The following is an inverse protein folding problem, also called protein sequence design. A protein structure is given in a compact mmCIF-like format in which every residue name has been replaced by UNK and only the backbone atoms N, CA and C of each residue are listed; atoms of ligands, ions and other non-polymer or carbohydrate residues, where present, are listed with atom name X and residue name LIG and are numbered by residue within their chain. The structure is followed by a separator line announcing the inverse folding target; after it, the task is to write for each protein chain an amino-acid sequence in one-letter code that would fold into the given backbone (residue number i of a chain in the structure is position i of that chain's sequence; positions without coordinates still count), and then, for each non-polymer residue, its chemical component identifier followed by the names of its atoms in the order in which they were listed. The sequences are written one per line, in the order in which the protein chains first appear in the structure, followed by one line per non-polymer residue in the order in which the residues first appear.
data_IF_824720590018
#
_entry.id   IF_824720590018
#
_cell.length_a   1.000
_cell.length_b   1.000
_cell.length_c   1.000
_cell.angle_alpha   90.00
_cell.angle_beta   90.00
_cell.angle_gamma   90.00
#
_symmetry.space_group_name_H-M   'P 1'
#
loop_
_entity.id
_entity.type
_entity.pdbx_description
1 polymer ?
#
# COMPACT_ATOMS: atom_id res chain seq x y z
N UNK A 1 9.32 1.40 25.83
CA UNK A 1 10.05 1.11 24.35
C UNK A 1 9.03 1.16 23.27
N UNK A 2 9.04 2.27 22.69
CA UNK A 2 8.13 2.20 21.59
C UNK A 2 8.39 1.52 20.61
N UNK A 3 7.09 0.65 19.83
CA UNK A 3 7.59 -0.19 18.86
C UNK A 3 7.70 0.12 17.54
N UNK A 4 9.10 -0.39 16.45
CA UNK A 4 9.63 0.21 15.46
C UNK A 4 8.49 0.59 14.17
N UNK A 5 8.67 1.56 13.68
CA UNK A 5 7.75 1.53 12.62
C UNK A 5 7.91 0.77 10.96
N UNK A 6 6.70 0.14 10.74
CA UNK A 6 6.90 -0.85 9.26
C UNK A 6 7.79 -0.12 8.67
N UNK A 7 7.76 1.31 8.84
CA UNK A 7 8.05 2.18 7.57
C UNK A 7 9.56 2.59 8.16
N UNK A 8 10.30 2.10 7.14
CA UNK A 8 11.91 2.59 7.02
C UNK A 8 12.62 3.10 5.43
N UNK A 9 13.66 4.02 5.67
CA UNK A 9 14.02 4.47 4.36
C UNK A 9 15.26 3.04 3.61
N UNK A 10 15.25 2.30 4.20
CA UNK A 10 15.29 1.05 3.48
C UNK A 10 14.74 0.30 2.46
N UNK A 11 13.90 0.20 2.60
CA UNK A 11 12.48 -0.22 2.24
C UNK A 11 11.89 0.32 0.77
N UNK A 12 11.12 0.52 -0.36
CA UNK A 12 10.34 0.78 -0.70
C UNK A 12 8.87 0.70 -0.29
N UNK A 13 8.02 1.67 -0.37
CA UNK A 13 7.00 1.62 0.12
C UNK A 13 5.81 1.48 -0.57
N UNK A 14 4.92 0.95 -1.07
CA UNK A 14 3.69 1.06 -2.47
C UNK A 14 2.51 1.42 -1.60
N UNK A 15 1.64 2.34 -1.77
CA UNK A 15 0.69 2.38 -1.06
C UNK A 15 -0.89 2.44 -2.15
N UNK A 16 -1.99 1.88 -1.25
CA UNK A 16 -3.28 1.80 -2.21
C UNK A 16 -3.93 3.10 -1.86
N UNK A 17 -4.68 3.44 -2.54
CA UNK A 17 -5.68 4.49 -2.50
C UNK A 17 -6.48 4.53 -1.83
N UNK A 18 -7.15 4.11 -1.04
CA UNK A 18 -7.43 3.48 0.12
C UNK A 18 -6.88 4.49 1.42
N UNK A 19 -5.76 4.35 1.37
CA UNK A 19 -4.83 4.86 2.79
C UNK A 19 -4.93 6.80 2.50
N UNK A 20 -5.10 7.35 1.48
CA UNK A 20 -5.17 8.66 1.38
C UNK A 20 -6.74 8.89 1.50
N UNK A 21 -7.84 7.91 1.38
CA UNK A 21 -9.11 8.30 1.92
C UNK A 21 -9.36 8.14 3.09
N UNK A 22 -8.18 7.13 3.49
CA UNK A 22 -8.60 6.90 5.47
C UNK A 22 -7.75 7.72 6.39
N UNK A 23 -6.77 8.47 5.83
CA UNK A 23 -5.89 9.80 6.37
C UNK A 23 -6.94 10.85 6.34
N UNK A 24 -7.90 11.13 5.56
CA UNK A 24 -8.56 12.06 5.39
C UNK A 24 -8.12 13.42 4.79
N UNK A 25 -8.61 14.76 5.15
CA UNK A 25 -8.34 15.94 4.64
C UNK A 25 -6.64 16.39 5.90
N UNK A 26 -5.65 17.18 5.16
CA UNK A 26 -4.73 17.73 5.99
C UNK A 26 -5.21 18.37 6.99
N UNK A 27 -6.15 18.50 7.27
CA UNK A 27 -6.42 19.72 8.81
C UNK A 27 -6.75 18.45 9.70
N UNK A 28 -6.78 16.70 9.63
CA UNK A 28 -7.06 15.47 10.22
C UNK A 28 -5.63 15.34 10.97
N UNK A 29 -6.48 14.65 11.95
CA UNK A 29 -4.97 14.18 12.80
C UNK A 29 -4.50 13.06 12.12
N UNK A 30 -5.10 12.13 11.57
CA UNK A 30 -4.82 10.37 10.77
C UNK A 30 -3.68 11.25 9.80
N UNK A 31 -4.18 12.77 8.95
CA UNK A 31 -3.49 12.97 8.12
C UNK A 31 -1.89 13.32 8.34
N UNK A 32 -1.79 14.40 9.20
CA UNK A 32 -0.86 14.57 10.01
C UNK A 32 0.45 13.38 10.96
N UNK A 33 -0.50 12.64 11.29
CA UNK A 33 0.06 11.49 11.71
C UNK A 33 0.89 10.85 10.92
N UNK A 34 0.15 10.46 8.99
CA UNK A 34 0.73 9.57 8.44
C UNK A 34 1.75 10.23 7.75
N UNK A 35 1.68 11.69 7.64
CA UNK A 35 2.66 12.02 7.23
C UNK A 35 4.04 12.34 7.40
N UNK A 36 3.77 12.38 9.09
CA UNK A 36 4.77 12.70 10.04
C UNK A 36 5.44 11.19 10.06
N UNK A 37 4.89 10.03 10.25
CA UNK A 37 5.61 8.65 9.96
C UNK A 37 6.19 8.55 8.96
N UNK A 38 5.82 9.11 7.65
CA UNK A 38 6.70 9.01 6.55
C UNK A 38 7.93 9.88 6.71
N UNK A 39 7.52 11.05 6.99
CA UNK A 39 9.06 12.07 6.88
C UNK A 39 10.21 11.53 7.91
N UNK A 40 9.54 11.25 8.62
CA UNK A 40 10.38 10.55 9.90
C UNK A 40 11.23 8.94 9.62
N UNK A 41 10.30 8.43 8.67
CA UNK A 41 11.48 7.15 8.28
C UNK A 41 12.17 7.29 6.99
N UNK A 42 12.21 8.48 6.59
CA UNK A 42 13.00 9.00 5.35
C UNK A 42 12.95 8.42 4.08
N UNK A 43 11.49 8.32 4.31
CA UNK A 43 11.20 7.27 2.55
C UNK A 43 10.09 8.42 1.81
N UNK A 44 9.96 7.81 0.82
CA UNK A 44 8.87 8.66 0.01
C UNK A 44 8.47 7.42 -0.80
N UNK A 45 6.80 7.43 -0.29
CA UNK A 45 5.29 6.70 -0.55
C UNK A 45 5.56 6.42 -2.28
N UNK A 46 5.07 5.57 -3.07
CA UNK A 46 5.50 5.44 -3.85
C UNK A 46 3.52 4.67 -4.03
N UNK A 47 2.64 5.77 -5.49
CA UNK A 47 1.86 5.73 -5.88
C UNK A 47 1.53 5.13 -7.04
N UNK A 48 1.28 4.04 -7.73
CA UNK A 48 1.03 3.44 -8.95
C UNK A 48 0.25 4.09 -9.42
N UNK A 49 0.04 4.84 -10.99
CA UNK A 49 -0.28 5.40 -11.36
C UNK A 49 -1.92 5.01 -11.98
N UNK A 50 -2.12 3.47 -11.58
CA UNK A 50 -3.30 3.03 -11.37
C UNK A 50 -4.44 3.70 -10.43
N UNK A 51 -3.57 3.49 -8.52
CA UNK A 51 -4.17 3.34 -7.70
C UNK A 51 -4.46 4.86 -7.55
N UNK A 52 -4.04 6.33 -8.28
CA UNK A 52 -4.34 7.39 -8.11
C UNK A 52 -5.46 7.88 -9.25
N UNK A 53 -5.73 6.71 -9.98
CA UNK A 53 -7.13 6.68 -10.78
C UNK A 53 -7.74 6.78 -10.12
N UNK A 54 -7.97 5.79 -8.90
CA UNK A 54 -9.34 5.54 -7.72
C UNK A 54 -9.09 6.45 -6.97
N UNK A 55 -8.58 7.33 -6.80
CA UNK A 55 -8.69 8.62 -5.91
C UNK A 55 -9.49 9.82 -6.69
N UNK A 56 -10.32 9.73 -6.62
CA UNK A 56 -11.49 10.92 -7.69
C UNK A 56 -12.14 12.14 -6.75
N UNK A 57 -12.24 12.95 -7.72
CA UNK A 57 -12.65 13.63 -6.97
C UNK A 57 -12.16 14.69 -6.07
N UNK A 58 -12.75 15.19 -4.63
CA UNK A 58 -12.10 15.77 -3.66
C UNK A 58 -11.03 15.78 -3.24
N UNK A 59 -10.71 14.00 -3.40
CA UNK A 59 -9.70 13.26 -2.53
C UNK A 59 -8.24 13.61 -2.98
N UNK A 60 -8.09 13.94 -4.25
CA UNK A 60 -7.43 14.21 -5.39
C UNK A 60 -5.88 15.46 -4.83
N UNK A 61 -6.99 16.34 -4.26
CA UNK A 61 -5.61 17.11 -3.70
C UNK A 61 -5.21 16.22 -2.56
N UNK A 62 -5.77 15.79 -1.42
CA UNK A 62 -4.65 14.78 -0.57
C UNK A 62 -3.61 14.02 -1.39
N UNK A 63 -3.20 13.47 -2.36
CA UNK A 63 -2.65 13.22 -3.15
C UNK A 63 -1.52 14.16 -3.57
N UNK A 64 -2.27 14.92 -4.10
CA UNK A 64 -1.42 16.75 -4.88
C UNK A 64 -0.79 16.94 -3.66
N UNK A 65 -1.27 17.40 -2.49
CA UNK A 65 -0.22 17.70 -1.83
C UNK A 65 0.74 16.87 -1.47
N UNK A 66 0.63 15.88 -1.30
CA UNK A 66 1.50 14.79 -0.90
C UNK A 66 3.08 14.98 -1.85
N UNK A 67 2.56 15.36 -3.04
CA UNK A 67 3.60 15.47 -4.44
C UNK A 67 4.32 16.24 -4.25
N UNK A 68 3.64 17.51 -3.77
CA UNK A 68 4.14 19.28 -3.91
C UNK A 68 5.25 18.86 -2.52
N UNK A 69 4.92 18.23 -1.50
CA UNK A 69 5.92 18.01 -0.21
C UNK A 69 6.65 17.25 -0.37
N UNK A 70 6.69 16.62 -1.61
CA UNK A 70 7.79 15.61 -1.40
C UNK A 70 7.61 14.39 -1.19
N UNK A 71 6.89 13.83 -0.30
CA UNK A 71 6.73 12.38 0.77
C UNK A 71 6.06 11.32 -0.31
N UNK A 72 5.88 12.12 -1.30
CA UNK A 72 5.18 10.80 -2.19
C UNK A 72 5.73 10.68 -3.77
N UNK A 73 5.52 9.94 -4.33
CA UNK A 73 5.85 9.96 -5.63
C UNK A 73 5.36 9.33 -6.75
N UNK A 74 5.02 9.07 -7.67
CA UNK A 74 3.85 8.36 -8.97
C UNK A 74 4.83 7.46 -9.66
N UNK A 75 4.25 6.39 -9.28
CA UNK A 75 5.54 5.14 -10.20
C UNK A 75 4.37 4.64 -11.34
N UNK A 76 5.00 4.07 -12.07
CA UNK A 76 4.47 3.34 -13.53
C UNK A 76 3.98 1.94 -13.14
N UNK A 77 3.46 1.24 -13.55
CA UNK A 77 2.43 0.12 -13.71
C UNK A 77 3.93 -1.18 -13.60
N UNK A 78 3.51 -2.34 -13.27
CA UNK A 78 5.16 -3.13 -13.52
C UNK A 78 5.21 -3.70 -14.99
N UNK A 79 6.09 -3.74 -15.20
CA UNK A 79 6.55 -4.41 -16.83
C UNK A 79 5.36 -5.85 -16.68
N UNK A 80 4.69 -6.18 -18.32
CA UNK A 80 3.88 -7.43 -18.37
C UNK A 80 5.12 -8.18 -18.89
N UNK A 81 6.28 -8.36 -18.85
CA UNK A 81 6.75 -9.37 -19.29
C UNK A 81 7.46 -9.63 -17.90
N UNK A 82 7.51 -9.52 -17.43
CA UNK A 82 7.49 -10.21 -15.50
C UNK A 82 6.99 -11.14 -15.73
N UNK A 83 7.04 -12.49 -15.45
CA UNK A 83 6.12 -13.77 -15.75
C UNK A 83 5.83 -14.11 -13.90
N UNK A 84 6.69 -13.41 -12.88
CA UNK A 84 6.51 -13.62 -11.78
C UNK A 84 5.14 -12.60 -11.21
N UNK A 85 5.78 -11.22 -11.14
CA UNK A 85 4.75 -10.69 -11.35
C UNK A 85 3.20 -10.56 -11.89
N UNK A 86 3.36 -11.26 -13.22
CA UNK A 86 2.01 -11.19 -14.04
C UNK A 86 1.43 -12.43 -12.97
N UNK A 87 1.97 -13.58 -12.65
CA UNK A 87 1.21 -14.59 -11.62
C UNK A 87 0.67 -14.25 -10.29
N UNK A 88 1.45 -13.14 -9.79
CA UNK A 88 1.21 -12.78 -8.38
C UNK A 88 -0.09 -11.77 -8.41
N UNK A 89 -0.17 -10.90 -9.61
CA UNK A 89 -1.46 -10.34 -9.94
C UNK A 89 -2.90 -11.15 -10.40
N UNK A 90 -2.37 -12.19 -10.86
CA UNK A 90 -3.53 -13.05 -11.20
C UNK A 90 -3.72 -13.74 -9.64
N UNK A 91 -2.60 -14.47 -9.04
CA UNK A 91 -3.37 -15.22 -7.59
C UNK A 91 -4.18 -13.92 -7.27
N UNK A 92 -3.70 -12.94 -6.87
CA UNK A 92 -3.89 -11.85 -6.30
C UNK A 92 -5.67 -12.05 -6.70
N UNK A 93 -6.01 -11.33 -7.86
CA UNK A 93 -7.29 -11.43 -8.64
C UNK A 93 -8.32 -12.62 -8.44
N UNK A 94 -7.36 -13.86 -8.31
CA UNK A 94 -8.65 -15.25 -7.82
C UNK A 94 -8.98 -14.72 -6.65
N UNK A 95 -7.90 -14.68 -5.11
CA UNK A 95 -8.06 -14.91 -3.77
C UNK A 95 -8.91 -13.40 -3.68
N UNK A 96 -8.95 -12.69 -4.23
CA UNK A 96 -9.97 -11.18 -3.80
C UNK A 96 -11.72 -11.93 -4.90
N UNK A 97 -11.71 -12.02 -5.83
CA UNK A 97 -12.68 -12.48 -6.33
C UNK A 97 -13.40 -13.72 -5.29
N UNK A 98 -12.40 -14.57 -4.63
CA UNK A 98 -12.92 -15.30 -3.71
C UNK A 98 -13.58 -15.09 -2.58
N UNK A 99 -12.87 -13.97 -1.93
CA UNK A 99 -12.53 -13.95 -0.44
C UNK A 99 -14.48 -12.62 -0.71
N UNK A 100 -14.61 -11.94 -1.65
CA UNK A 100 -15.63 -10.99 -1.72
C UNK A 100 -17.08 -11.86 -2.54
N UNK A 101 -16.72 -12.58 -3.17
CA UNK A 101 -17.67 -13.76 -4.06
C UNK A 101 -17.85 -12.80 -5.00
N UNK A 102 -16.96 -12.01 -5.87
CA UNK A 102 -17.39 -11.66 -6.69
C UNK A 102 -16.54 -12.51 -8.15
N UNK A 103 -16.91 -11.99 -9.72
CA UNK A 103 -16.09 -12.36 -10.84
C UNK A 103 -14.52 -11.57 -10.48
N UNK A 104 -14.04 -12.31 -11.64
CA UNK A 104 -12.26 -12.34 -11.38
C UNK A 104 -12.94 -10.71 -12.08
N UNK A 105 -13.01 -10.48 -13.48
CA UNK A 105 -13.47 -9.36 -14.44
C UNK A 105 -13.72 -8.70 -13.21
N UNK A 106 -14.59 -8.34 -12.09
CA UNK A 106 -15.28 -6.89 -11.19
C UNK A 106 -14.61 -6.88 -10.18
N UNK A 107 -13.19 -7.37 -9.83
CA UNK A 107 -12.02 -7.31 -9.11
C UNK A 107 -11.29 -5.73 -9.55
N UNK A 108 -11.08 -4.64 -8.52
CA UNK A 108 -10.30 -3.96 -9.59
C UNK A 108 -8.81 -3.97 -9.68
N UNK A 109 -8.24 -3.69 -10.98
CA UNK A 109 -6.87 -4.16 -11.48
C UNK A 109 -6.11 -3.42 -10.70
N UNK A 110 -6.29 -1.95 -9.86
CA UNK A 110 -5.23 -1.48 -8.94
C UNK A 110 -5.13 -1.88 -7.81
N UNK A 111 -6.17 -3.07 -7.14
CA UNK A 111 -5.79 -3.75 -6.11
C UNK A 111 -4.72 -4.98 -6.45
N UNK A 112 -5.04 -5.62 -7.89
CA UNK A 112 -3.96 -6.67 -8.05
C UNK A 112 -3.01 -6.42 -8.77
N UNK A 113 -2.56 -4.92 -9.10
CA UNK A 113 -0.51 -4.69 -9.37
C UNK A 113 -0.04 -4.54 -8.21
N UNK A 114 -0.59 -4.43 -7.16
CA UNK A 114 0.29 -3.68 -5.92
C UNK A 114 1.14 -5.31 -5.23
N UNK A 115 0.86 -6.73 -5.86
CA UNK A 115 1.92 -7.34 -5.23
C UNK A 115 2.82 -7.53 -6.27
N UNK A 116 2.16 -7.43 -8.10
CA UNK A 116 3.41 -7.79 -8.71
C UNK A 116 4.45 -6.37 -8.36
N UNK A 117 3.84 -5.17 -8.36
CA UNK A 117 4.87 -4.28 -8.21
C UNK A 117 5.63 -4.22 -7.32
N UNK A 118 5.48 -5.47 -6.29
CA UNK A 118 6.21 -5.51 -4.93
C UNK A 118 7.65 -6.43 -5.68
N UNK A 119 6.89 -7.51 -5.90
CA UNK A 119 7.62 -8.52 -6.83
C UNK A 119 8.71 -7.92 -7.79
N UNK A 120 8.33 -7.26 -8.59
CA UNK A 120 9.33 -6.64 -9.43
C UNK A 120 10.44 -5.77 -9.31
N UNK A 121 10.02 -4.94 -7.86
CA UNK A 121 11.50 -4.13 -7.46
C UNK A 121 12.19 -4.99 -6.26
N UNK A 122 11.63 -5.85 -6.04
CA UNK A 122 12.85 -7.20 -5.40
C UNK A 122 13.43 -8.00 -6.19
N UNK A 123 13.21 -8.13 -7.72
CA UNK A 123 13.66 -8.56 -8.95
C UNK A 123 14.75 -7.99 -9.50
N UNK A 124 14.29 -6.38 -9.88
CA UNK A 124 15.17 -5.72 -10.24
C UNK A 124 16.07 -5.50 -9.18
N UNK A 125 16.22 -5.64 -8.08
CA UNK A 125 17.30 -5.27 -7.16
C UNK A 125 17.46 -3.40 -6.77
N UNK A 126 16.10 -3.28 -6.91
CA UNK A 126 15.36 -1.69 -6.71
C UNK A 126 15.29 -1.25 -5.28
N UNK A 127 15.55 -2.55 -4.44
CA UNK A 127 15.77 -2.19 -2.73
C UNK A 127 15.47 -4.00 -2.42
N UNK A 128 15.90 -4.41 -1.10
CA UNK A 128 15.91 -5.19 -0.67
C UNK A 128 14.75 -5.64 0.15
N UNK A 129 13.67 -4.65 0.36
CA UNK A 129 12.00 -4.74 0.54
C UNK A 129 11.64 -4.14 0.18
N UNK A 130 9.96 -4.69 0.38
CA UNK A 130 8.97 -4.05 0.33
C UNK A 130 7.97 -3.94 1.26
N UNK A 131 7.45 -2.54 1.65
CA UNK A 131 5.85 -2.37 2.22
C UNK A 131 5.27 -2.30 1.42
N UNK A 132 3.88 -2.89 1.71
CA UNK A 132 2.46 -2.15 0.89
C UNK A 132 0.90 -1.79 2.12
N UNK A 133 0.89 -0.68 1.63
CA UNK A 133 0.14 0.04 2.55
C UNK A 133 -1.27 0.13 1.83
N UNK A 134 -2.31 -1.05 2.67
CA UNK A 134 -3.57 -0.97 1.68
C UNK A 134 -4.37 -1.46 3.45
N UNK A 135 -5.90 -0.65 3.09
CA UNK A 135 -6.89 -0.82 4.20
C UNK A 135 -8.02 -1.83 4.04
N UNK A 136 -7.50 -2.30 2.65
CA UNK A 136 -9.00 -3.17 2.25
C UNK A 136 -8.49 -4.35 2.25
N UNK A 137 -9.16 -4.79 3.34
CA UNK A 137 -9.21 -6.51 3.97
C UNK A 137 -9.21 -7.76 3.22
N UNK A 138 -10.09 -7.99 1.57
CA UNK A 138 -9.79 -8.21 0.89
C UNK A 138 -8.33 -8.48 -0.43
N UNK A 139 -8.07 -7.03 -0.31
CA UNK A 139 -6.72 -6.98 -1.48
C UNK A 139 -5.36 -7.06 -0.49
N UNK A 140 -5.47 -7.03 0.44
CA UNK A 140 -4.84 -7.57 1.53
C UNK A 140 -4.62 -9.07 1.79
N UNK A 141 -5.25 -10.07 1.92
CA UNK A 141 -5.47 -11.05 2.07
C UNK A 141 -4.99 -11.30 0.44
N UNK A 142 -5.10 -10.89 -0.52
CA UNK A 142 -4.96 -11.33 -2.12
C UNK A 142 -3.43 -11.25 -2.43
N UNK A 143 -2.94 -10.20 -1.92
CA UNK A 143 -1.65 -9.71 -1.91
C UNK A 143 -0.49 -10.80 -1.29
N UNK A 144 -1.50 -11.19 0.43
CA UNK A 144 -0.56 -11.77 1.37
C UNK A 144 -0.53 -13.06 0.30
N UNK A 145 -1.36 -13.64 0.09
CA UNK A 145 -1.58 -14.70 -0.45
C UNK A 145 -0.79 -15.49 -2.11
N UNK A 146 -0.55 -14.31 -2.71
CA UNK A 146 0.50 -14.13 -3.89
C UNK A 146 1.64 -14.25 -3.89
N UNK A 147 2.32 -12.90 -2.55
CA UNK A 147 3.87 -13.03 -2.01
C UNK A 147 3.91 -14.48 -1.69
N UNK A 148 3.08 -15.18 -0.98
CA UNK A 148 3.79 -16.53 -0.01
C UNK A 148 3.60 -17.16 -1.41
N UNK A 149 2.76 -17.74 -2.41
CA UNK A 149 3.07 -18.37 -3.34
C UNK A 149 3.80 -18.58 -4.04
N UNK A 150 4.58 -17.07 -4.47
CA UNK A 150 6.01 -16.96 -4.56
C UNK A 150 6.89 -16.99 -4.07
N UNK A 151 6.63 -17.19 -2.77
CA UNK A 151 8.02 -17.02 -1.96
C UNK A 151 9.05 -15.67 -1.46
N UNK A 152 7.87 -14.58 -1.42
CA UNK A 152 8.22 -13.58 -1.11
C UNK A 152 7.96 -13.24 0.20
N UNK A 153 7.56 -13.96 1.37
CA UNK A 153 6.89 -13.51 2.34
C UNK A 153 8.18 -12.35 3.38
N UNK A 154 9.29 -13.10 3.20
CA UNK A 154 10.29 -12.70 4.10
C UNK A 154 10.79 -11.28 3.50
N UNK A 155 10.46 -10.66 2.10
CA UNK A 155 11.35 -9.96 1.58
C UNK A 155 10.13 -8.56 1.57
N UNK A 156 8.64 -8.88 1.43
CA UNK A 156 7.51 -8.34 1.21
C UNK A 156 6.27 -8.18 2.18
N UNK A 157 6.21 -7.34 2.93
CA UNK A 157 5.12 -7.18 4.19
C UNK A 157 3.82 -6.25 3.54
N UNK A 158 2.96 -6.78 4.09
CA UNK A 158 1.80 -5.59 4.04
C UNK A 158 0.94 -5.41 5.20
N UNK A 159 0.67 -4.05 5.17
CA UNK A 159 0.43 -3.20 6.57
C UNK A 159 -1.46 -2.52 6.26
N UNK A 160 -2.03 -2.18 7.55
CA UNK A 160 -2.86 -1.36 7.22
C UNK A 160 -2.90 -0.12 7.76
N UNK A 161 -3.52 1.17 7.88
CA UNK A 161 -2.85 2.45 8.21
C UNK A 161 -2.79 2.14 9.98
N UNK A 162 -3.89 1.45 10.71
CA UNK A 162 -3.42 1.89 12.04
C UNK A 162 -2.34 0.96 12.54
N UNK A 163 -1.48 0.17 11.85
CA UNK A 163 -0.11 -0.46 11.69
C UNK A 163 0.85 1.17 11.53
N UNK A 164 1.11 1.81 11.32
CA UNK A 164 1.74 2.81 11.22
C UNK A 164 1.34 4.45 12.13
N UNK A 165 0.29 4.63 12.58
CA UNK A 165 -0.35 5.46 13.09
C UNK A 165 -1.37 5.01 14.10
N UNK A 166 -1.17 3.72 14.41
CA UNK A 166 -1.67 3.46 15.78
C UNK A 166 -3.32 3.76 15.92
N UNK A 167 -4.04 2.28 16.72
CA UNK A 167 -5.73 2.22 16.39
C UNK A 167 -5.92 3.33 17.52
N UNK A 168 -7.05 4.48 16.74
CA UNK A 168 -7.05 5.72 17.13
C UNK A 168 -8.45 5.20 18.29
N UNK A 169 -9.28 4.14 17.90
CA UNK A 169 -9.88 3.69 19.09
C UNK A 169 -8.93 3.29 20.03
N UNK A 170 -8.65 2.49 19.99
CA UNK A 170 -7.74 1.88 21.33
C UNK A 170 -7.06 2.82 22.24
N UNK A 171 -6.38 3.54 21.37
CA UNK A 171 -5.66 5.10 21.58
C UNK A 171 -6.77 5.92 22.30
N UNK A 172 -7.19 5.83 22.71
CA UNK A 172 -8.64 6.51 23.07
C UNK A 172 -9.25 6.30 24.35
N UNK A 173 -9.20 5.15 24.12
CA UNK A 173 -9.92 3.46 25.00
C UNK A 173 -8.99 4.00 26.51
N UNK A 174 -7.84 3.86 26.42
CA UNK A 174 -6.59 3.96 27.05
C UNK A 174 -6.46 5.13 28.18
N UNK A 175 -6.77 6.44 27.69
CA UNK A 175 -6.89 7.38 28.21
C UNK A 175 -7.62 7.49 29.52
N UNK A 176 -8.40 6.64 29.64
CA UNK A 176 -9.00 6.76 31.07
C UNK A 176 -8.25 5.63 31.92
#
# INVERSE_FOLDING_TARGET
MSPESPLTGEKAVIVDANIFIAIGDPSNSKYTQFRSAVQAADTVLKLPRRVIGEVGGRDTYRVQRALDEEWAEIIDAPAPTDGDAVTASDIARRTIANTTDKPEHEVEKADTILAGLAIQYIRDRSTSGVVILTDDKPAREGIQTAVAAQGYTETIEVYGLSDIIGDEGGGSTRLI
#
